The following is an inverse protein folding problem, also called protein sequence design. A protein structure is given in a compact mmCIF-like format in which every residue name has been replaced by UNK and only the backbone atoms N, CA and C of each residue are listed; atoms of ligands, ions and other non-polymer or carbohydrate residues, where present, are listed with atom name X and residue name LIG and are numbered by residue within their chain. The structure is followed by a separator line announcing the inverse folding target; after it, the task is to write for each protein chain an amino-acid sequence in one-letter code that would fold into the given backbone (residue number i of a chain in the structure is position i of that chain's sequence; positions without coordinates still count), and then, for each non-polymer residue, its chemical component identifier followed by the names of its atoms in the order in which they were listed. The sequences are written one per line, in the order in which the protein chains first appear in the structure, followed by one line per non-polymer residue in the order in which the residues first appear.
data_IF_695165548445
#
_entry.id   IF_695165548445
#
_cell.length_a   1.000
_cell.length_b   1.000
_cell.length_c   1.000
_cell.angle_alpha   90.00
_cell.angle_beta   90.00
_cell.angle_gamma   90.00
#
_symmetry.space_group_name_H-M   'P 1'
#
loop_
_entity.id
_entity.type
_entity.pdbx_description
1 polymer ?
#
# COMPACT_ATOMS: atom_id res chain seq x y z
N UNK A 1 -4.74 -21.85 19.22
CA UNK A 1 -6.14 -21.64 18.57
C UNK A 1 -6.43 -20.28 17.93
N UNK A 2 -6.64 -20.47 16.84
CA UNK A 2 -6.46 -19.10 15.81
C UNK A 2 -7.80 -18.59 15.95
N UNK A 3 -7.79 -17.27 16.24
CA UNK A 3 -8.29 -16.32 16.31
C UNK A 3 -8.86 -15.58 14.99
N UNK A 4 -10.21 -15.20 14.74
CA UNK A 4 -10.52 -14.65 13.30
C UNK A 4 -11.24 -13.31 14.14
N UNK A 5 -10.68 -12.34 13.86
CA UNK A 5 -11.52 -11.22 14.00
C UNK A 5 -11.59 -10.02 12.78
N UNK A 6 -12.86 -9.82 12.50
CA UNK A 6 -13.70 -9.03 11.87
C UNK A 6 -13.55 -7.67 12.17
N UNK A 7 -12.79 -6.56 11.44
CA UNK A 7 -12.81 -5.02 11.98
C UNK A 7 -13.35 -4.17 10.78
N UNK A 8 -14.08 -3.26 10.93
CA UNK A 8 -14.63 -2.35 9.74
C UNK A 8 -13.38 -1.46 10.42
N UNK A 9 -12.63 -0.84 8.85
CA UNK A 9 -11.18 0.30 9.37
C UNK A 9 -10.87 0.84 8.14
N UNK A 10 -11.26 2.09 8.04
CA UNK A 10 -10.71 3.36 7.11
C UNK A 10 -9.40 3.15 6.61
N UNK A 11 -9.41 3.91 5.43
CA UNK A 11 -7.89 3.70 5.04
C UNK A 11 -6.88 4.45 5.90
N UNK A 12 -7.06 5.54 6.55
CA UNK A 12 -6.77 6.12 7.75
C UNK A 12 -6.11 4.93 8.89
N UNK A 13 -7.22 4.28 9.30
CA UNK A 13 -6.93 3.41 10.37
C UNK A 13 -5.86 1.95 9.95
N UNK A 14 -5.99 1.94 8.72
CA UNK A 14 -5.19 0.70 8.23
C UNK A 14 -3.45 1.58 8.00
N UNK A 15 -3.30 2.38 7.46
CA UNK A 15 -2.16 3.17 7.45
C UNK A 15 -1.75 4.01 8.07
N UNK A 16 -2.49 4.41 9.22
CA UNK A 16 -2.19 5.88 10.16
C UNK A 16 -1.37 5.17 11.12
N UNK A 17 -1.22 3.61 11.37
CA UNK A 17 -0.09 3.21 12.58
C UNK A 17 1.50 3.32 12.53
N UNK A 18 1.75 3.75 13.14
CA UNK A 18 3.28 4.20 12.95
C UNK A 18 4.13 2.94 12.95
N UNK A 19 4.52 2.11 13.33
CA UNK A 19 4.94 0.76 13.65
C UNK A 19 4.62 -0.63 12.86
N UNK A 20 3.21 -0.27 12.00
CA UNK A 20 2.94 -1.65 11.70
C UNK A 20 3.05 -1.81 9.82
N UNK A 21 3.90 -2.89 9.62
CA UNK A 21 4.31 -3.09 8.38
C UNK A 21 3.70 -4.17 7.45
N UNK A 22 3.15 -3.92 6.66
CA UNK A 22 2.46 -4.96 5.87
C UNK A 22 3.06 -5.65 4.71
N UNK A 23 3.41 -7.14 4.85
CA UNK A 23 4.34 -8.45 4.69
C UNK A 23 3.25 -8.89 2.95
N UNK A 24 3.71 -8.43 2.15
CA UNK A 24 3.42 -9.73 1.06
C UNK A 24 3.92 -11.25 0.95
N UNK A 25 3.29 -12.39 1.60
CA UNK A 25 4.26 -13.56 1.39
C UNK A 25 4.75 -13.86 0.01
N UNK A 26 5.65 -14.87 0.09
CA UNK A 26 6.15 -15.51 -0.90
C UNK A 26 5.36 -16.16 -2.26
N UNK A 27 4.43 -16.95 -1.46
CA UNK A 27 3.09 -17.62 -1.77
C UNK A 27 2.49 -17.19 -2.79
N UNK A 28 2.65 -15.78 -2.38
CA UNK A 28 1.41 -14.87 -3.29
C UNK A 28 1.48 -14.92 -4.53
N UNK A 29 0.56 -14.11 -5.76
CA UNK A 29 1.19 -14.19 -6.98
C UNK A 29 1.96 -12.32 -6.85
N UNK A 30 2.68 -12.10 -8.03
CA UNK A 30 2.84 -10.65 -8.22
C UNK A 30 1.89 -9.70 -8.25
N UNK A 31 2.26 -8.45 -8.43
CA UNK A 31 1.32 -7.62 -8.62
C UNK A 31 0.91 -7.46 -9.90
N UNK A 32 -0.74 -7.84 -10.56
CA UNK A 32 -1.28 -7.76 -11.90
C UNK A 32 -2.52 -7.31 -12.02
N UNK A 33 -2.58 -5.95 -11.54
CA UNK A 33 -3.44 -5.01 -11.65
C UNK A 33 -2.91 -4.35 -12.98
N UNK A 34 -3.75 -4.28 -14.10
CA UNK A 34 -3.44 -3.70 -15.20
C UNK A 34 -4.54 -2.33 -15.24
N UNK A 35 -4.13 -1.38 -16.40
CA UNK A 35 -5.20 -0.15 -16.64
C UNK A 35 -7.00 -0.65 -16.20
N UNK A 36 -7.51 -1.62 -16.81
CA UNK A 36 -8.67 -1.19 -16.31
C UNK A 36 -8.99 -1.47 -14.71
N UNK A 37 -8.52 -2.23 -13.83
CA UNK A 37 -8.80 -2.78 -12.63
C UNK A 37 -8.70 -1.16 -11.81
N UNK A 38 -7.13 -0.47 -12.57
CA UNK A 38 -7.05 0.75 -11.95
C UNK A 38 -8.00 1.77 -12.12
N UNK A 39 -8.70 1.84 -13.47
CA UNK A 39 -9.39 2.66 -13.95
C UNK A 39 -11.04 2.63 -13.26
N UNK A 40 -11.57 1.46 -13.21
CA UNK A 40 -12.75 1.01 -12.65
C UNK A 40 -12.56 1.59 -11.14
N UNK A 41 -11.46 1.02 -10.46
CA UNK A 41 -11.06 1.45 -8.84
C UNK A 41 -11.13 3.03 -8.74
N UNK A 42 -10.72 4.05 -9.48
CA UNK A 42 -10.69 5.23 -9.85
C UNK A 42 -12.07 5.95 -9.98
N UNK A 43 -12.78 5.27 -10.93
CA UNK A 43 -14.22 6.01 -11.48
C UNK A 43 -15.13 5.57 -9.71
N UNK A 44 -14.53 4.36 -9.15
CA UNK A 44 -15.93 4.04 -7.88
C UNK A 44 -15.33 5.39 -6.97
N UNK A 45 -14.04 5.51 -6.81
CA UNK A 45 -13.70 6.36 -5.79
C UNK A 45 -14.08 7.87 -6.23
N UNK A 46 -14.10 8.32 -7.57
CA UNK A 46 -14.32 9.83 -8.00
C UNK A 46 -16.31 9.98 -7.93
N UNK A 47 -16.74 8.81 -8.27
CA UNK A 47 -18.64 8.53 -7.80
C UNK A 47 -18.90 8.71 -6.48
N UNK A 48 -18.71 8.20 -5.45
CA UNK A 48 -18.00 8.02 -3.93
C UNK A 48 -17.99 9.47 -3.70
N UNK A 49 -16.93 10.06 -4.00
CA UNK A 49 -16.63 11.47 -3.85
C UNK A 49 -17.21 11.95 -4.01
N UNK A 50 -17.89 12.02 -5.15
CA UNK A 50 -18.69 13.78 -5.99
C UNK A 50 -20.07 13.57 -5.10
N UNK A 51 -20.86 11.94 -4.45
CA UNK A 51 -22.16 11.85 -3.89
C UNK A 51 -21.74 12.09 -2.12
N UNK A 52 -20.72 12.16 -1.96
CA UNK A 52 -20.46 12.32 -0.69
C UNK A 52 -20.84 10.98 0.37
N UNK A 53 -20.73 9.78 -0.25
CA UNK A 53 -20.96 8.67 0.51
C UNK A 53 -19.53 7.41 0.08
N UNK A 54 -19.93 7.00 1.30
CA UNK A 54 -18.66 6.37 1.67
C UNK A 54 -18.47 4.49 0.99
N UNK A 55 -17.38 4.77 0.46
CA UNK A 55 -17.12 3.50 -0.64
C UNK A 55 -16.20 2.20 0.06
N UNK A 56 -16.66 1.48 -0.14
CA UNK A 56 -16.28 0.11 0.60
C UNK A 56 -15.13 -0.74 -0.64
N UNK A 57 -13.83 -0.63 0.26
CA UNK A 57 -13.08 -1.24 -0.54
C UNK A 57 -13.09 -2.45 -1.07
N UNK A 58 -13.87 -3.54 -0.21
CA UNK A 58 -13.44 -5.22 0.35
C UNK A 58 -12.82 -5.51 1.13
N UNK A 59 -12.79 -6.47 1.33
CA UNK A 59 -11.99 -7.19 2.34
C UNK A 59 -10.38 -7.41 2.24
N UNK A 60 -9.66 -7.23 3.22
CA UNK A 60 -8.75 -7.24 3.30
C UNK A 60 -8.00 -8.31 4.68
N UNK A 61 -7.78 -9.72 4.08
CA UNK A 61 -7.23 -10.48 5.50
C UNK A 61 -5.53 -10.44 5.81
N UNK A 62 -5.32 -10.17 6.96
CA UNK A 62 -4.35 -10.43 7.36
C UNK A 62 -3.48 -11.02 8.71
N UNK A 63 -2.57 -11.58 8.68
CA UNK A 63 -2.41 -12.59 9.68
C UNK A 63 -0.63 -11.97 10.19
N UNK A 64 -1.37 -12.10 11.53
CA UNK A 64 -0.30 -12.20 12.84
C UNK A 64 0.10 -13.11 13.38
N UNK A 65 1.62 -13.37 13.01
CA UNK A 65 2.39 -13.99 13.66
C UNK A 65 2.41 -14.25 15.13
N UNK A 66 2.78 -15.27 15.83
CA UNK A 66 2.89 -14.75 17.21
C UNK A 66 4.28 -14.50 17.43
N UNK A 67 5.04 -14.99 16.57
CA UNK A 67 6.62 -15.07 16.83
C UNK A 67 7.02 -13.76 16.31
N UNK A 68 6.06 -13.14 15.61
CA UNK A 68 6.27 -11.11 15.00
C UNK A 68 5.34 -10.26 15.94
N UNK A 69 4.62 -10.87 16.90
CA UNK A 69 4.56 -10.14 18.01
C UNK A 69 4.85 -8.88 18.15
N UNK A 70 5.92 -8.60 18.20
CA UNK A 70 6.88 -7.28 18.78
C UNK A 70 7.51 -6.55 17.82
N UNK A 71 7.18 -6.95 16.26
CA UNK A 71 8.04 -6.56 15.06
C UNK A 71 7.01 -5.69 14.54
N UNK A 72 5.88 -5.31 14.81
CA UNK A 72 4.99 -4.71 14.22
C UNK A 72 4.48 -4.76 12.58
N UNK A 73 4.92 -6.51 12.30
CA UNK A 73 4.66 -7.14 11.19
C UNK A 73 3.30 -8.19 10.74
N UNK A 74 2.73 -7.59 9.83
CA UNK A 74 1.43 -8.60 9.75
C UNK A 74 1.41 -8.94 8.32
N UNK A 75 1.18 -10.27 8.09
CA UNK A 75 1.14 -10.84 6.52
C UNK A 75 -0.34 -10.87 6.38
N UNK A 76 -0.08 -10.18 4.98
CA UNK A 76 -1.06 -9.86 3.62
C UNK A 76 -1.46 -11.33 3.41
N UNK A 77 -2.89 -11.54 3.82
CA UNK A 77 -3.08 -13.49 3.38
C UNK A 77 -4.25 -12.90 1.98
N UNK A 78 -5.28 -12.19 2.10
CA UNK A 78 -6.09 -11.64 1.21
C UNK A 78 -5.99 -10.26 0.59
N UNK A 79 -6.31 -9.45 -0.63
CA UNK A 79 -6.57 -8.17 -0.80
C UNK A 79 -4.89 -7.52 -1.23
N UNK A 80 -4.25 -8.51 -1.32
CA UNK A 80 -2.89 -7.71 -1.74
C UNK A 80 -2.67 -6.78 -2.85
N UNK A 81 -2.99 -7.41 -3.93
CA UNK A 81 -3.57 -5.93 -5.19
C UNK A 81 -3.92 -5.02 -4.66
N UNK A 82 -5.30 -4.89 -3.81
CA UNK A 82 -5.98 -4.15 -3.37
C UNK A 82 -4.97 -3.18 -2.62
N UNK A 83 -4.39 -3.64 -1.22
CA UNK A 83 -3.43 -2.71 -0.50
C UNK A 83 -2.35 -1.97 -0.98
N UNK A 84 -1.58 -2.51 -2.49
CA UNK A 84 -0.86 -1.87 -2.62
C UNK A 84 -0.85 -0.95 -3.48
N UNK A 85 -1.92 -0.94 -4.76
CA UNK A 85 -2.92 -0.15 -5.23
C UNK A 85 -3.05 0.98 -4.10
N UNK A 86 -3.76 0.98 -3.25
CA UNK A 86 -4.20 1.77 -2.43
C UNK A 86 -2.67 2.94 -2.03
N UNK A 87 -2.10 1.84 -1.79
CA UNK A 87 -1.06 2.45 -0.71
C UNK A 87 0.35 3.62 -1.88
N UNK A 88 0.27 2.62 -3.19
CA UNK A 88 0.51 3.44 -4.01
C UNK A 88 -0.14 5.14 -4.58
N UNK A 89 -1.29 4.86 -4.16
CA UNK A 89 -2.15 5.91 -5.14
C UNK A 89 -1.90 7.15 -3.93
N UNK A 90 -1.73 6.70 -2.20
CA UNK A 90 -1.26 7.55 -1.94
C UNK A 90 -0.03 8.42 -1.36
N UNK A 91 1.05 7.49 -2.06
CA UNK A 91 2.12 7.93 -2.45
C UNK A 91 2.17 8.97 -3.87
N UNK A 92 1.27 8.87 -4.90
CA UNK A 92 0.99 9.64 -5.82
C UNK A 92 0.38 10.82 -4.67
N UNK A 93 -1.20 10.82 -4.28
CA UNK A 93 -1.11 12.40 -3.44
C UNK A 93 -0.16 12.53 -2.77
N UNK A 94 0.84 11.98 -2.12
CA UNK A 94 1.62 13.17 -1.30
C UNK A 94 2.15 13.64 -2.00
N UNK A 95 3.10 13.18 -3.72
CA UNK A 95 3.80 14.21 -4.25
C UNK A 95 3.17 15.63 -4.63
N UNK A 96 1.52 15.37 -4.96
CA UNK A 96 1.02 16.51 -5.12
C UNK A 96 0.08 17.68 -3.91
N UNK A 97 0.59 16.97 -2.63
CA UNK A 97 -0.13 17.43 -1.31
C UNK A 97 1.19 16.88 -0.12
N UNK A 98 2.15 17.63 -0.29
CA UNK A 98 3.46 17.43 0.70
C UNK A 98 2.89 17.93 1.66
N UNK A 99 2.28 18.99 1.93
CA UNK A 99 1.71 19.25 3.15
C UNK A 99 0.97 18.58 4.37
N UNK A 100 0.73 17.66 3.68
CA UNK A 100 -0.59 16.74 4.35
C UNK A 100 -0.21 15.64 4.98
N UNK A 101 0.58 15.82 6.31
CA UNK A 101 1.01 14.58 7.31
C UNK A 101 0.95 13.92 7.16
N UNK A 102 -0.98 13.08 7.11
CA UNK A 102 -1.48 11.56 7.18
C UNK A 102 -0.95 11.07 6.25
N UNK A 103 -0.64 11.47 4.94
CA UNK A 103 -0.55 11.15 3.65
C UNK A 103 0.92 10.40 3.57
N UNK A 104 1.76 11.34 4.54
CA UNK A 104 3.32 10.50 4.65
C UNK A 104 3.32 9.99 5.60
N UNK A 105 3.03 9.88 6.56
CA UNK A 105 2.54 8.80 7.74
C UNK A 105 1.87 7.27 7.57
N UNK A 106 1.30 7.39 6.44
CA UNK A 106 0.77 6.11 5.86
C UNK A 106 1.83 5.55 4.69
N UNK A 107 2.71 6.24 4.37
CA UNK A 107 3.55 5.75 3.72
C UNK A 107 4.62 4.64 4.22
N UNK A 108 5.12 5.05 5.27
CA UNK A 108 6.90 4.58 5.90
C UNK A 108 6.73 4.34 7.46
N UNK A 109 7.66 3.20 7.75
CA UNK A 109 7.48 3.17 9.19
C UNK A 109 8.92 3.79 9.85
N UNK A 110 9.05 3.97 10.76
CA UNK A 110 10.54 4.41 11.52
C UNK A 110 10.91 3.68 12.45
N UNK A 111 11.87 2.39 11.47
CA UNK A 111 12.43 1.21 12.81
C UNK A 111 13.21 2.01 14.05
N UNK A 112 12.83 0.82 15.39
CA UNK A 112 13.12 1.37 16.91
C UNK A 112 14.83 1.97 16.27
N UNK A 113 15.14 1.69 15.49
CA UNK A 113 17.15 1.98 15.65
C UNK A 113 17.34 3.53 15.23
N UNK A 114 15.94 3.85 14.97
CA UNK A 114 15.78 5.47 14.75
C UNK A 114 16.39 6.03 13.49
N UNK A 115 16.99 4.87 12.58
CA UNK A 115 17.77 4.70 11.31
C UNK A 115 16.32 5.15 9.96
N UNK A 116 17.23 4.89 8.87
CA UNK A 116 16.03 5.44 7.83
C UNK A 116 14.78 5.15 7.70
N UNK A 117 13.56 5.54 7.01
CA UNK A 117 12.47 5.49 6.90
C UNK A 117 12.50 4.39 5.97
N UNK A 118 11.34 3.04 6.48
CA UNK A 118 11.06 1.90 5.36
C UNK A 118 10.10 2.41 4.73
N UNK A 119 9.56 1.72 3.59
CA UNK A 119 7.98 1.20 2.94
C UNK A 119 7.25 0.71 4.14
N UNK A 120 5.67 0.59 3.94
CA UNK A 120 5.06 0.51 5.06
C UNK A 120 4.49 -1.13 4.48
N UNK A 121 4.79 -1.27 3.40
CA UNK A 121 4.64 -2.49 2.48
C UNK A 121 6.21 -2.49 2.37
N UNK A 122 5.73 -4.50 2.42
CA UNK A 122 7.26 -5.29 1.91
C UNK A 122 6.51 -6.27 1.13
N UNK A 123 7.54 -6.79 0.18
CA UNK A 123 7.40 -7.76 -0.53
C UNK A 123 8.24 -9.13 -0.04
N UNK A 124 7.61 -10.20 0.01
CA UNK A 124 8.51 -11.16 -0.15
C UNK A 124 8.75 -12.64 -1.80
N UNK A 125 7.95 -11.74 -2.29
CA UNK A 125 7.71 -12.48 -3.96
C UNK A 125 9.29 -11.91 -4.53
N UNK A 126 10.23 -13.71 -4.80
CA UNK A 126 10.74 -13.46 -5.34
C UNK A 126 10.88 -13.14 -6.95
N UNK A 127 9.46 -13.64 -7.64
CA UNK A 127 9.38 -13.12 -9.34
C UNK A 127 9.15 -11.49 -9.35
N UNK A 128 9.68 -11.28 -10.41
CA UNK A 128 9.12 -9.98 -11.39
C UNK A 128 9.63 -9.01 -10.49
N UNK A 129 10.52 -9.27 -9.26
CA UNK A 129 11.04 -7.59 -8.45
C UNK A 129 10.00 -6.62 -7.77
N UNK A 130 8.91 -7.77 -6.75
CA UNK A 130 8.11 -6.78 -6.92
C UNK A 130 8.72 -5.94 -5.82
N UNK A 131 9.29 -6.59 -4.81
CA UNK A 131 10.10 -5.67 -3.50
C UNK A 131 10.49 -3.99 -4.14
N UNK A 132 11.17 -4.50 -5.17
CA UNK A 132 12.78 -3.67 -5.92
C UNK A 132 11.23 -2.12 -6.66
N UNK A 133 10.47 -2.80 -7.13
CA UNK A 133 9.07 -2.00 -7.48
C UNK A 133 8.57 -1.11 -6.07
N UNK A 134 8.39 -1.60 -5.21
CA UNK A 134 8.08 -1.05 -3.93
C UNK A 134 9.03 -0.11 -3.53
N UNK A 135 9.84 -0.55 -3.61
CA UNK A 135 10.97 0.50 -2.83
C UNK A 135 11.34 1.70 -4.07
N UNK A 136 11.41 1.47 -5.28
CA UNK A 136 11.60 2.13 -5.89
C UNK A 136 10.49 3.28 -5.83
N UNK A 137 8.92 3.00 -5.97
CA UNK A 137 7.97 4.08 -5.53
C UNK A 137 7.64 5.05 -4.23
N UNK A 138 8.66 4.31 -3.14
CA UNK A 138 8.52 4.56 -2.16
C UNK A 138 9.54 5.54 -2.14
N UNK A 139 10.98 5.39 -2.75
CA UNK A 139 12.33 6.68 -3.11
C UNK A 139 11.70 7.45 -4.13
N UNK A 140 10.43 7.20 -5.13
CA UNK A 140 9.82 8.03 -6.39
C UNK A 140 9.76 9.20 -5.95
N UNK A 141 10.54 10.29 -6.92
CA UNK A 141 10.78 11.22 -7.53
C UNK A 141 9.79 11.82 -8.93
N UNK A 142 8.89 12.65 -8.72
CA UNK A 142 7.95 13.20 -9.97
C UNK A 142 8.81 12.91 -11.30
N UNK A 143 10.28 13.33 -11.08
CA UNK A 143 10.88 13.49 -12.59
C UNK A 143 11.08 12.28 -13.17
N UNK A 144 11.12 11.45 -12.48
CA UNK A 144 11.21 9.79 -12.96
C UNK A 144 9.71 8.85 -13.60
N UNK A 145 8.82 9.46 -13.03
CA UNK A 145 7.63 9.32 -13.23
C UNK A 145 7.40 9.75 -15.06
N UNK A 146 7.74 11.14 -15.17
CA UNK A 146 7.03 11.96 -16.33
C UNK A 146 8.04 11.31 -17.59
N UNK A 147 9.20 11.13 -17.13
CA UNK A 147 10.33 10.29 -17.81
C UNK A 147 9.97 8.88 -19.10
N UNK A 148 9.51 8.02 -17.90
CA UNK A 148 9.26 6.95 -18.19
C UNK A 148 7.82 6.59 -19.01
N UNK A 149 6.61 7.85 -18.35
CA UNK A 149 5.40 7.86 -19.02
C UNK A 149 5.34 8.31 -20.52
N UNK A 150 6.67 9.18 -20.82
CA UNK A 150 6.86 9.71 -22.40
C UNK A 150 7.64 8.60 -23.19
N UNK A 151 8.26 7.66 -22.33
CA UNK A 151 9.01 6.53 -23.08
C UNK A 151 7.75 5.72 -23.30
N UNK A 152 6.40 5.33 -22.71
CA UNK A 152 5.56 4.50 -23.45
C UNK A 152 4.74 5.31 -24.27
N UNK A 153 4.37 6.26 -24.38
CA UNK A 153 4.06 6.68 -25.28
C UNK A 153 4.33 7.54 -26.90
N UNK A 154 5.05 6.53 -27.07
CA UNK A 154 6.21 6.74 -28.29
C UNK A 154 6.34 5.42 -28.45
#
# INVERSE_FOLDING_TARGET
MISLTAEQKTIEGIFGSPNETYVIPMYQRPYSWGFDQLYELYKDLMGAYNEDEPYFLGNIIMARSKDYSNDGKSSVVDGQQRIITIWTLIKVLSLYLPDINSLQRALYVVPWSGKDQLPKIESKIFENNDDDAIDAIFKYDKKKIESRYKAVST
#
